data_IF_614157428868
#
_entry.id   IF_614157428868
#
_cell.length_a   1.000
_cell.length_b   1.000
_cell.length_c   1.000
_cell.angle_alpha   90.00
_cell.angle_beta   90.00
_cell.angle_gamma   90.00
#
_symmetry.space_group_name_H-M   'P 1'
#
loop_
_entity.id
_entity.type
_entity.pdbx_description
1 polymer ?
#
# COMPACT_ATOMS: atom_id res chain seq x y z
N UNK A 1 2.58 14.71 -2.84
CA UNK A 1 3.06 13.90 -2.05
C UNK A 1 4.25 12.49 -2.26
N UNK A 2 5.49 11.98 -1.81
CA UNK A 2 6.32 11.06 -2.45
C UNK A 2 5.28 9.95 -2.08
N UNK A 3 5.42 8.92 -2.93
CA UNK A 3 5.08 7.21 -2.28
C UNK A 3 5.52 7.02 -1.35
N UNK A 4 6.66 6.86 -1.23
CA UNK A 4 7.61 6.20 0.28
C UNK A 4 7.17 7.00 1.22
N UNK A 5 6.11 8.21 1.29
CA UNK A 5 5.46 9.13 2.30
C UNK A 5 4.35 8.24 2.85
N UNK A 6 3.25 8.22 1.66
CA UNK A 6 1.95 7.80 1.47
C UNK A 6 2.13 6.00 2.17
N UNK A 7 2.99 5.40 1.89
CA UNK A 7 3.37 4.09 2.02
C UNK A 7 4.04 3.84 3.83
N UNK A 8 4.72 4.73 4.25
CA UNK A 8 4.93 4.78 5.99
C UNK A 8 3.57 5.56 6.37
N UNK A 9 2.81 5.79 5.99
CA UNK A 9 1.84 6.30 6.42
C UNK A 9 0.78 5.20 6.57
N UNK A 10 0.57 4.21 5.37
CA UNK A 10 -0.34 2.80 5.69
C UNK A 10 0.40 2.19 5.90
N UNK A 11 1.43 1.98 6.73
CA UNK A 11 1.88 0.77 7.51
C UNK A 11 1.75 1.34 8.66
N UNK A 12 2.22 2.56 9.15
CA UNK A 12 1.87 3.09 10.43
C UNK A 12 0.28 2.87 10.96
N UNK A 13 -0.41 3.02 9.93
CA UNK A 13 -1.80 2.85 10.28
C UNK A 13 -2.04 1.45 10.38
N UNK A 14 -1.51 0.55 10.22
CA UNK A 14 -1.76 -1.31 10.20
C UNK A 14 -2.18 -1.76 9.02
N UNK A 15 -2.03 -1.26 7.53
CA UNK A 15 -1.94 -2.10 6.20
C UNK A 15 -0.95 -2.71 6.03
N UNK A 16 -1.31 -3.67 5.39
CA UNK A 16 -0.52 -4.53 5.61
C UNK A 16 -0.63 -5.37 3.38
N UNK A 17 0.73 -5.07 3.58
CA UNK A 17 0.94 -6.09 1.50
C UNK A 17 0.38 -7.32 1.44
N UNK A 18 -0.21 -7.20 0.52
CA UNK A 18 -0.91 -8.63 0.74
C UNK A 18 -0.22 -9.13 -0.88
N UNK A 19 -0.15 -8.29 -2.22
CA UNK A 19 0.59 -8.40 -3.30
C UNK A 19 0.87 -7.54 -4.13
N UNK A 20 1.94 -7.92 -4.69
CA UNK A 20 2.30 -7.14 -5.78
C UNK A 20 2.72 -7.39 -6.56
N UNK A 21 2.40 -7.02 -8.23
CA UNK A 21 2.33 -7.02 -9.24
C UNK A 21 3.31 -5.59 -10.18
N UNK A 22 4.61 -6.12 -10.48
CA UNK A 22 5.12 -4.73 -10.98
C UNK A 22 5.49 -3.70 -9.85
N UNK A 23 4.92 -2.45 -10.28
CA UNK A 23 5.23 -1.15 -9.24
C UNK A 23 3.55 -1.27 -8.76
N UNK A 24 3.25 -1.92 -8.82
CA UNK A 24 1.81 -2.32 -8.16
C UNK A 24 1.59 -3.04 -6.79
N UNK A 25 1.27 -2.62 -5.65
CA UNK A 25 0.92 -2.81 -4.35
C UNK A 25 -0.53 -2.84 -4.15
N UNK A 26 -0.77 -4.06 -3.50
CA UNK A 26 -2.37 -4.15 -2.88
C UNK A 26 -2.07 -4.33 -1.71
N UNK A 27 -2.37 -3.48 -0.68
CA UNK A 27 -2.71 -3.29 0.95
C UNK A 27 -4.11 -3.92 1.29
N UNK A 28 -4.20 -4.36 2.67
CA UNK A 28 -5.42 -4.62 3.36
C UNK A 28 -5.36 -3.76 4.68
N UNK A 29 -6.07 -3.83 5.29
CA UNK A 29 -6.28 -3.67 6.73
C UNK A 29 -6.60 -4.56 7.90
N UNK A 30 -6.39 -5.29 8.50
CA UNK A 30 -7.32 -5.90 9.55
C UNK A 30 -9.00 -6.13 9.95
N UNK A 31 -8.89 -4.30 10.17
CA UNK A 31 -10.33 -4.55 10.72
C UNK A 31 -10.86 -3.08 9.61
N UNK A 32 -10.22 -2.85 8.74
CA UNK A 32 -10.73 -1.52 7.73
C UNK A 32 -10.92 -2.16 6.80
N UNK A 33 -12.18 -2.04 5.87
CA UNK A 33 -13.09 -2.76 5.01
C UNK A 33 -12.59 -2.06 3.58
N UNK A 34 -11.79 -2.94 2.40
CA UNK A 34 -11.39 -2.24 0.93
C UNK A 34 -9.87 -3.15 0.95
N UNK A 35 -9.60 -2.50 -0.09
CA UNK A 35 -8.23 -2.40 -0.80
C UNK A 35 -8.06 -1.34 -1.08
N UNK A 36 -6.73 -1.14 -0.76
CA UNK A 36 -5.91 -0.05 -1.57
C UNK A 36 -4.52 -0.18 -2.16
N UNK A 37 -4.85 0.24 -3.71
CA UNK A 37 -3.72 0.05 -4.42
C UNK A 37 -2.80 1.03 -4.39
N UNK A 38 -1.38 0.85 -4.23
CA UNK A 38 -0.17 1.91 -4.62
C UNK A 38 0.63 1.96 -5.59
N UNK A 39 0.64 2.49 -6.44
CA UNK A 39 2.11 2.63 -7.76
C UNK A 39 3.22 2.91 -7.08
N UNK A 40 4.33 2.28 -7.17
CA UNK A 40 5.34 2.70 -6.29
C UNK A 40 6.59 3.45 -7.91
N UNK A 41 6.02 3.47 -8.67
CA UNK A 41 7.13 3.85 -10.07
C UNK A 41 8.00 3.47 -10.33
N UNK A 42 8.49 1.34 -10.00
CA UNK A 42 9.63 1.24 -10.11
C UNK A 42 9.53 0.60 -11.44
N UNK A 43 8.33 0.77 -12.71
CA UNK A 43 8.52 0.08 -13.44
C UNK A 43 9.15 1.31 -15.08
#
# INVERSE_FOLDING_TARGET
>A
MKVREFMRRLRADGWIEVRRRGSHRVMRHPTKRGIVVVEDGSD
#
